data_IF_773766019993
#
_entry.id   IF_773766019993
#
_cell.length_a   1.000
_cell.length_b   1.000
_cell.length_c   1.000
_cell.angle_alpha   90.00
_cell.angle_beta   90.00
_cell.angle_gamma   90.00
#
_symmetry.space_group_name_H-M   'P 1'
#
loop_
_entity.id
_entity.type
_entity.pdbx_description
1 polymer ?
#
# COMPACT_ATOMS: atom_id res chain seq x y z
N UNK A 1 14.12 60.54 -3.18
CA UNK A 1 12.69 60.26 -3.59
C UNK A 1 12.97 59.15 -4.00
N UNK A 2 12.24 58.09 -2.84
CA UNK A 2 12.68 56.63 -2.87
C UNK A 2 10.94 56.19 -3.92
N UNK A 3 11.22 55.52 -4.69
CA UNK A 3 10.31 54.65 -5.56
C UNK A 3 9.32 54.02 -5.35
N UNK A 4 7.73 54.23 -4.88
CA UNK A 4 7.14 53.39 -3.98
C UNK A 4 6.95 52.21 -4.64
N UNK A 5 7.31 51.68 -6.01
CA UNK A 5 7.17 50.74 -6.59
C UNK A 5 7.96 49.33 -6.32
N UNK A 6 8.96 49.70 -5.61
CA UNK A 6 10.10 48.28 -5.49
C UNK A 6 9.97 47.83 -4.02
N UNK A 7 9.07 48.23 -3.14
CA UNK A 7 8.75 47.89 -1.91
C UNK A 7 7.13 46.57 -2.03
N UNK A 8 6.56 46.69 -2.95
CA UNK A 8 5.31 46.18 -3.20
C UNK A 8 5.37 44.49 -4.04
N UNK A 9 6.48 44.15 -4.39
CA UNK A 9 7.31 43.59 -5.16
C UNK A 9 7.98 41.82 -4.07
N UNK A 10 8.55 42.59 -3.43
CA UNK A 10 8.84 41.66 -1.97
C UNK A 10 7.56 41.29 -0.70
N UNK A 11 6.92 41.84 -0.83
CA UNK A 11 5.66 41.41 0.06
C UNK A 11 4.97 39.91 -0.96
N UNK A 12 4.54 40.12 -1.97
CA UNK A 12 4.00 38.93 -2.83
C UNK A 12 4.85 37.47 -2.51
N UNK A 13 5.81 37.29 -2.48
CA UNK A 13 6.77 36.26 -3.03
C UNK A 13 6.94 35.53 -1.44
N UNK A 14 7.06 36.15 -0.35
CA UNK A 14 6.88 35.61 1.00
C UNK A 14 5.89 34.82 1.41
N UNK A 15 4.59 35.45 0.54
CA UNK A 15 3.42 35.30 1.17
C UNK A 15 2.65 33.39 0.17
N UNK A 16 3.75 33.00 -0.73
CA UNK A 16 3.41 31.84 -1.19
C UNK A 16 3.74 30.37 -0.62
N UNK A 17 5.05 30.42 0.20
CA UNK A 17 5.35 29.38 0.71
C UNK A 17 5.19 29.48 2.49
N UNK A 18 3.94 29.92 3.22
CA UNK A 18 3.88 29.70 4.36
C UNK A 18 4.60 28.97 5.84
N UNK A 19 4.82 28.86 6.26
CA UNK A 19 5.36 28.35 7.40
C UNK A 19 3.99 27.21 7.92
N UNK A 20 2.70 27.69 7.50
CA UNK A 20 1.63 26.77 7.44
C UNK A 20 2.15 25.83 6.56
N UNK A 21 2.14 25.96 5.16
CA UNK A 21 2.13 25.43 4.41
C UNK A 21 2.91 24.27 4.31
N UNK A 22 4.31 24.45 4.83
CA UNK A 22 5.28 23.83 4.60
C UNK A 22 4.80 22.67 6.05
N UNK A 23 4.27 22.99 6.84
CA UNK A 23 4.05 22.29 8.35
C UNK A 23 2.46 20.86 7.76
N UNK A 24 1.58 21.71 7.03
CA UNK A 24 0.90 20.76 6.62
C UNK A 24 1.31 19.91 5.39
N UNK A 25 2.55 20.32 5.00
CA UNK A 25 2.67 18.98 3.78
C UNK A 25 3.96 18.01 4.59
N UNK A 26 4.69 18.52 5.43
CA UNK A 26 5.29 17.54 6.64
C UNK A 26 4.12 16.70 6.89
N UNK A 27 2.84 17.43 7.59
CA UNK A 27 2.44 16.18 7.95
C UNK A 27 1.76 15.63 7.29
N UNK A 28 1.60 15.27 5.98
CA UNK A 28 1.03 14.92 4.76
C UNK A 28 1.96 13.78 4.63
N UNK A 29 3.26 14.23 4.23
CA UNK A 29 4.70 13.31 3.89
C UNK A 29 4.52 12.27 5.21
N UNK A 30 4.68 13.09 6.18
CA UNK A 30 4.57 11.76 7.78
C UNK A 30 3.44 10.89 7.51
N UNK A 31 2.62 11.13 7.40
CA UNK A 31 1.44 9.97 7.44
C UNK A 31 1.46 9.33 6.20
N UNK A 32 1.74 10.15 4.91
CA UNK A 32 1.94 9.06 3.66
C UNK A 32 3.41 7.86 4.11
N UNK A 33 4.41 8.09 4.85
CA UNK A 33 5.38 7.57 4.84
C UNK A 33 5.03 5.88 6.05
N UNK A 34 3.48 6.70 6.92
CA UNK A 34 3.60 5.61 7.91
C UNK A 34 2.34 4.74 7.13
N UNK A 35 1.74 5.70 6.37
CA UNK A 35 0.71 4.17 5.07
C UNK A 35 1.58 3.60 4.51
N UNK A 36 2.48 3.83 4.03
CA UNK A 36 3.23 3.14 3.15
C UNK A 36 4.15 2.02 3.91
N UNK A 37 4.61 2.36 5.26
CA UNK A 37 5.08 1.26 5.82
C UNK A 37 4.63 0.37 6.33
N UNK A 38 2.76 0.58 6.61
CA UNK A 38 1.79 -0.14 7.43
C UNK A 38 1.53 -0.92 5.99
N UNK A 39 1.35 -0.95 4.73
CA UNK A 39 0.86 -1.34 3.71
C UNK A 39 2.05 -1.97 3.48
N UNK A 40 3.72 -1.89 3.15
CA UNK A 40 4.77 -2.60 3.26
C UNK A 40 4.27 -3.91 3.98
N UNK A 41 4.41 -3.63 5.18
CA UNK A 41 4.29 -5.00 6.14
C UNK A 41 3.17 -6.14 5.84
N UNK A 42 2.39 -5.47 5.57
CA UNK A 42 0.55 -6.56 5.34
C UNK A 42 1.36 -7.24 4.07
N UNK A 43 1.97 -6.22 3.04
CA UNK A 43 2.17 -6.77 1.29
C UNK A 43 2.86 -7.73 1.98
N UNK A 44 4.57 -8.09 2.83
CA UNK A 44 4.88 -9.31 3.29
C UNK A 44 4.02 -10.02 4.32
N UNK A 45 3.65 -9.87 5.06
CA UNK A 45 2.87 -10.76 5.53
C UNK A 45 1.52 -11.81 4.65
N UNK A 46 0.77 -11.40 4.03
CA UNK A 46 -0.33 -11.75 2.87
C UNK A 46 1.21 -12.47 1.64
N UNK A 47 2.32 -12.27 1.76
CA UNK A 47 3.01 -12.98 0.43
C UNK A 47 3.84 -14.22 1.58
N UNK A 48 3.80 -13.81 2.55
CA UNK A 48 3.97 -15.35 3.41
C UNK A 48 3.14 -16.03 3.74
N UNK A 49 1.66 -15.78 3.58
CA UNK A 49 0.82 -16.78 3.73
C UNK A 49 0.60 -17.18 2.51
N UNK A 50 0.34 -16.80 1.54
CA UNK A 50 0.35 -16.48 -0.01
C UNK A 50 0.80 -17.94 -0.23
N UNK A 51 2.48 -18.11 0.21
CA UNK A 51 3.29 -19.32 0.10
C UNK A 51 3.09 -20.15 0.92
N UNK A 52 2.24 -19.98 2.29
CA UNK A 52 1.65 -21.30 3.09
C UNK A 52 0.72 -21.94 2.32
N UNK A 53 0.05 -21.86 1.44
CA UNK A 53 -1.23 -22.07 0.23
C UNK A 53 -0.20 -22.58 -0.60
N UNK A 54 0.27 -21.82 -1.52
CA UNK A 54 1.08 -22.35 -2.83
C UNK A 54 1.55 -23.98 -2.98
N UNK A 55 2.88 -23.48 -2.32
CA UNK A 55 3.95 -24.53 -2.08
C UNK A 55 3.27 -26.11 -2.02
N UNK A 56 2.51 -26.12 -0.72
CA UNK A 56 1.58 -27.24 -0.67
C UNK A 56 0.69 -27.86 -2.00
N UNK A 57 0.26 -27.22 -2.85
CA UNK A 57 -1.03 -27.20 -3.59
C UNK A 57 0.24 -27.53 -4.73
N UNK A 58 1.20 -26.95 -5.44
CA UNK A 58 2.23 -27.58 -5.78
C UNK A 58 2.84 -28.76 -5.73
N UNK A 59 3.00 -28.92 -4.74
CA UNK A 59 3.98 -30.01 -4.38
C UNK A 59 3.13 -31.60 -4.34
N UNK A 60 1.53 -31.33 -4.01
CA UNK A 60 0.59 -32.14 -3.58
C UNK A 60 0.18 -32.57 -5.27
N UNK A 61 0.16 -31.65 -6.01
CA UNK A 61 -0.31 -31.99 -7.61
C UNK A 61 0.72 -32.48 -8.34
N UNK A 62 2.13 -32.12 -7.81
CA UNK A 62 3.24 -32.75 -8.39
C UNK A 62 3.28 -34.40 -8.12
N UNK A 63 3.27 -34.57 -6.70
CA UNK A 63 2.94 -35.75 -6.39
C UNK A 63 1.76 -37.06 -6.91
N UNK A 64 0.39 -36.00 -6.86
CA UNK A 64 -0.57 -36.64 -7.48
C UNK A 64 -0.21 -37.26 -8.81
N UNK A 65 0.30 -36.55 -9.62
CA UNK A 65 0.70 -36.95 -10.99
C UNK A 65 1.46 -38.22 -11.21
N UNK A 66 2.79 -38.24 -10.27
CA UNK A 66 3.58 -39.21 -10.03
C UNK A 66 2.54 -40.39 -9.78
N UNK A 67 1.82 -40.68 -8.69
CA UNK A 67 1.04 -41.33 -8.51
C UNK A 67 0.04 -42.06 -9.27
N UNK A 68 -0.25 -41.15 -9.97
CA UNK A 68 -0.90 -41.80 -11.31
C UNK A 68 -0.53 -42.63 -12.29
N UNK A 69 0.45 -42.24 -12.54
CA UNK A 69 1.47 -42.91 -13.78
C UNK A 69 2.80 -43.69 -12.83
N UNK A 70 2.94 -43.75 -11.85
CA UNK A 70 4.13 -44.42 -11.07
C UNK A 70 4.00 -45.80 -10.63
N UNK A 71 2.39 -45.94 -9.98
CA UNK A 71 2.06 -46.63 -8.75
C UNK A 71 1.49 -47.77 -9.42
N UNK A 72 0.52 -47.59 -10.38
CA UNK A 72 -0.21 -48.74 -11.41
C UNK A 72 0.68 -50.10 -11.53
N UNK A 73 2.09 -49.82 -11.40
CA UNK A 73 2.83 -51.26 -11.58
C UNK A 73 2.82 -51.49 -10.17
N UNK A 74 2.77 -51.09 -9.12
CA UNK A 74 3.07 -51.77 -7.62
C UNK A 74 1.74 -51.87 -6.63
N UNK A 75 0.51 -51.02 -7.20
CA UNK A 75 -0.94 -51.18 -6.28
C UNK A 75 -1.71 -51.71 -7.30
N UNK A 76 -2.66 -52.08 -6.73
CA UNK A 76 -4.10 -52.45 -7.24
C UNK A 76 -4.56 -51.13 -7.99
N UNK A 77 -4.79 -50.93 -9.37
CA UNK A 77 -5.51 -50.01 -10.04
C UNK A 77 -6.95 -48.96 -9.39
N UNK A 78 -7.32 -49.76 -8.56
CA UNK A 78 -8.57 -49.00 -7.15
C UNK A 78 -8.07 -48.41 -6.17
N UNK A 79 -6.72 -48.98 -5.39
CA UNK A 79 -6.14 -48.41 -4.27
C UNK A 79 -5.48 -46.95 -4.95
N UNK A 80 -4.90 -46.77 -6.57
CA UNK A 80 -4.15 -45.67 -6.77
C UNK A 80 -5.16 -44.90 -6.91
N UNK A 81 -6.16 -45.09 -7.58
CA UNK A 81 -7.58 -44.34 -8.16
C UNK A 81 -8.33 -43.57 -7.23
N UNK A 82 -8.19 -44.54 -5.44
CA UNK A 82 -8.65 -43.89 -4.34
C UNK A 82 -7.98 -42.80 -3.34
N UNK A 83 -6.74 -43.02 -3.93
CA UNK A 83 -5.31 -42.15 -3.43
C UNK A 83 -5.50 -41.03 -4.14
N UNK A 84 -5.44 -41.26 -5.37
CA UNK A 84 -5.68 -39.71 -6.40
C UNK A 84 -6.82 -38.71 -6.59
N UNK A 85 -7.98 -39.34 -5.80
CA UNK A 85 -9.16 -38.69 -5.58
C UNK A 85 -8.62 -38.16 -4.58
N UNK A 86 -8.58 -38.25 -3.07
CA UNK A 86 -8.15 -38.17 -1.90
C UNK A 86 -7.49 -36.94 -2.19
N UNK A 87 -6.07 -36.73 -2.76
CA UNK A 87 -4.97 -35.59 -3.33
C UNK A 87 -5.53 -34.71 -3.88
N UNK A 88 -6.60 -35.03 -4.97
CA UNK A 88 -7.29 -33.90 -5.95
C UNK A 88 -8.34 -33.30 -4.98
N UNK A 89 -9.13 -33.93 -4.06
CA UNK A 89 -9.96 -33.47 -3.12
C UNK A 89 -9.23 -32.50 -2.14
N UNK A 90 -8.21 -32.99 -1.74
CA UNK A 90 -7.06 -31.78 -1.06
C UNK A 90 -6.54 -30.76 -1.50
N UNK A 91 -6.29 -31.01 -2.85
CA UNK A 91 -5.58 -29.70 -3.30
C UNK A 91 -6.92 -29.08 -4.08
N UNK A 92 -8.06 -29.30 -4.40
CA UNK A 92 -9.14 -28.42 -4.80
C UNK A 92 -9.42 -27.76 -3.61
N UNK A 93 -9.60 -28.17 -2.14
CA UNK A 93 -9.86 -27.25 -1.13
C UNK A 93 -9.13 -26.63 -0.87
N UNK A 94 -8.01 -26.94 -0.85
CA UNK A 94 -7.01 -25.42 -0.47
C UNK A 94 -6.88 -24.30 -1.28
N UNK A 95 -7.10 -24.85 -2.63
CA UNK A 95 -7.27 -23.79 -3.45
C UNK A 95 -8.68 -23.01 -3.57
N UNK A 96 -9.49 -23.59 -3.26
CA UNK A 96 -11.00 -23.15 -2.93
C UNK A 96 -11.08 -21.77 -1.94
N UNK A 97 -9.90 -22.40 -0.29
CA UNK A 97 -9.73 -21.48 0.73
C UNK A 97 -9.23 -20.44 0.31
N UNK A 98 -8.08 -20.11 -0.75
CA UNK A 98 -6.82 -19.02 -1.37
C UNK A 98 -8.02 -18.12 -1.54
N UNK A 99 -9.03 -18.84 -2.70
CA UNK A 99 -9.51 -18.16 -3.43
C UNK A 99 -10.75 -17.49 -2.61
N UNK A 100 -11.38 -18.19 -1.74
CA UNK A 100 -12.30 -17.21 -0.90
C UNK A 100 -11.37 -16.33 0.15
N UNK A 101 -10.53 -16.20 0.88
CA UNK A 101 -9.82 -15.49 1.73
C UNK A 101 -8.90 -14.24 0.42
N UNK A 102 -9.14 -14.47 -0.36
CA UNK A 102 -8.78 -13.55 -1.84
C UNK A 102 -7.52 -12.60 -1.40
N UNK A 103 -6.92 -13.78 -1.26
CA UNK A 103 -5.01 -13.37 -0.79
C UNK A 103 -4.19 -12.30 -1.52
N UNK A 104 -4.28 -13.05 -3.07
CA UNK A 104 -3.66 -12.41 -4.22
C UNK A 104 -4.28 -10.72 -4.33
N UNK A 105 -5.64 -10.58 -4.20
CA UNK A 105 -6.44 -8.75 -4.72
C UNK A 105 -5.82 -8.14 -3.36
N UNK A 106 -6.06 -9.28 -2.24
CA UNK A 106 -5.56 -8.09 -0.68
C UNK A 106 -3.43 -7.36 -1.46
N UNK A 107 -3.41 -8.65 -1.56
CA UNK A 107 -1.67 -8.14 -1.63
C UNK A 107 -1.62 -7.15 -2.88
N UNK A 108 -2.11 -7.47 -4.23
CA UNK A 108 -1.98 -6.48 -5.02
C UNK A 108 -2.78 -5.03 -4.78
N UNK A 109 -3.50 -4.46 -3.69
CA UNK A 109 -4.05 -3.75 -3.03
C UNK A 109 -3.04 -3.10 -1.98
N UNK A 110 -2.42 -3.92 -1.38
CA UNK A 110 -1.15 -3.56 -0.34
C UNK A 110 -0.24 -2.77 -0.88
N UNK A 111 0.32 -3.83 -1.80
CA UNK A 111 1.56 -3.41 -2.90
C UNK A 111 0.88 -2.17 -3.51
N UNK A 112 0.19 -1.64 -3.95
CA UNK A 112 -0.43 -0.67 -4.96
C UNK A 112 -0.30 0.79 -4.23
N UNK A 113 -1.33 0.47 -2.38
CA UNK A 113 -1.13 1.59 -1.39
C UNK A 113 0.08 1.76 -1.29
N UNK A 114 1.02 0.54 -0.54
CA UNK A 114 2.82 1.48 -0.25
C UNK A 114 3.11 1.96 -1.60
N UNK A 115 3.40 1.48 -3.12
CA UNK A 115 3.91 2.62 -3.76
C UNK A 115 3.46 3.92 -4.38
N UNK A 116 2.05 4.30 -3.77
CA UNK A 116 1.19 5.20 -4.17
C UNK A 116 1.72 6.06 -3.09
N UNK A 117 1.32 5.82 -1.57
CA UNK A 117 1.33 6.72 -0.54
C UNK A 117 3.46 6.78 -0.30
N UNK A 118 4.12 5.94 -0.50
CA UNK A 118 5.72 5.98 -0.95
C UNK A 118 6.14 6.98 -2.14
N UNK A 119 5.22 7.12 -3.04
CA UNK A 119 6.02 8.09 -4.22
C UNK A 119 4.85 9.63 -3.70
N UNK A 120 3.88 10.03 -3.24
CA UNK A 120 3.37 11.07 -2.65
C UNK A 120 4.34 11.36 -1.29
N UNK A 121 4.83 10.60 -0.56
CA UNK A 121 5.95 10.96 0.37
C UNK A 121 6.94 12.02 -0.35
N UNK A 122 7.67 10.74 -1.26
CA UNK A 122 8.87 11.61 -2.21
C UNK A 122 8.51 12.19 -2.69
N UNK A 123 7.83 12.59 -3.18
CA UNK A 123 6.99 14.07 -4.09
C UNK A 123 6.86 15.43 -3.12
N UNK A 124 6.77 15.24 -2.30
CA UNK A 124 6.46 16.35 -0.61
C UNK A 124 7.77 16.62 -0.12
N UNK A 125 8.21 15.24 -0.16
CA UNK A 125 9.81 15.83 0.52
C UNK A 125 10.88 16.30 -0.48
N UNK A 126 10.95 15.70 -1.45
CA UNK A 126 11.89 16.93 -2.62
C UNK A 126 11.20 18.06 -2.65
N UNK A 127 9.96 18.48 -2.98
CA UNK A 127 9.84 20.08 -2.72
C UNK A 127 9.71 20.08 -1.62
N UNK A 128 10.11 20.13 -0.14
CA UNK A 128 10.26 20.55 0.96
C UNK A 128 11.87 20.82 1.23
N UNK A 129 12.78 19.84 0.56
CA UNK A 129 14.13 20.03 0.37
C UNK A 129 14.68 20.93 -0.14
N UNK A 130 14.06 21.21 -1.26
CA UNK A 130 14.35 22.75 -1.92
C UNK A 130 14.39 23.89 -1.42
N UNK A 131 15.26 24.99 -1.90
CA UNK A 131 15.37 26.24 -0.94
C UNK A 131 13.83 26.80 -1.72
N UNK A 132 13.47 27.98 -0.66
CA UNK A 132 12.13 28.64 -1.17
C UNK A 132 11.79 29.73 -2.49
N UNK A 133 13.37 30.04 -2.81
CA UNK A 133 13.60 30.50 -4.35
C UNK A 133 13.35 29.48 -5.63
N UNK A 134 13.96 28.19 -5.16
CA UNK A 134 13.73 27.42 -6.45
C UNK A 134 12.42 26.87 -6.76
N UNK A 135 11.96 26.81 -5.50
CA UNK A 135 10.12 26.43 -5.20
C UNK A 135 9.50 27.46 -6.27
N UNK A 136 9.85 28.59 -6.75
CA UNK A 136 8.91 30.19 -7.38
C UNK A 136 8.19 29.40 -8.86
N UNK A 137 8.10 28.66 -9.40
CA UNK A 137 7.73 27.87 -10.20
C UNK A 137 6.14 27.03 -9.82
N UNK A 138 5.88 26.94 -8.41
CA UNK A 138 5.02 26.03 -8.05
C UNK A 138 4.30 26.71 -6.68
N UNK A 139 2.79 27.18 -6.89
CA UNK A 139 2.20 28.38 -6.04
C UNK A 139 1.85 27.11 -4.56
N UNK A 140 2.78 27.56 -3.61
CA UNK A 140 2.52 26.66 -2.73
C UNK A 140 1.09 25.97 -2.11
N UNK A 141 0.35 27.16 -2.25
CA UNK A 141 -1.34 26.60 -1.82
C UNK A 141 -1.86 25.48 -3.16
N UNK A 142 -1.63 25.69 -4.20
CA UNK A 142 -1.95 24.77 -5.42
C UNK A 142 -1.49 23.46 -5.11
N UNK A 143 -0.06 23.62 -4.63
CA UNK A 143 1.03 22.19 -4.22
C UNK A 143 0.07 21.39 -3.29
N UNK A 144 -0.40 22.14 -2.21
CA UNK A 144 -0.49 21.72 -0.86
C UNK A 144 -2.08 21.26 -1.02
N UNK A 145 -3.03 21.71 -2.09
CA UNK A 145 -4.45 21.31 -2.04
C UNK A 145 -4.30 20.42 -2.97
N UNK A 146 -3.34 20.16 -3.95
CA UNK A 146 -3.07 18.90 -5.27
C UNK A 146 -2.83 17.88 -4.40
N UNK A 147 -1.46 17.75 -3.36
CA UNK A 147 -1.13 16.85 -2.57
C UNK A 147 -2.04 16.08 -1.26
N UNK A 148 -2.89 17.39 -0.82
CA UNK A 148 -3.92 16.63 0.01
C UNK A 148 -5.21 15.99 -0.80
N UNK A 149 -5.55 16.64 -1.98
CA UNK A 149 -6.77 15.80 -2.45
C UNK A 149 -6.40 14.40 -3.02
N UNK A 150 -5.09 14.24 -3.61
CA UNK A 150 -4.18 12.79 -3.83
C UNK A 150 -4.26 12.09 -2.62
N UNK A 151 -4.13 12.26 -1.21
CA UNK A 151 -3.60 11.77 0.18
C UNK A 151 -5.20 11.42 -0.23
N UNK A 152 -6.33 11.59 0.28
CA UNK A 152 -7.35 11.54 0.44
C UNK A 152 -7.93 10.59 -0.62
N UNK A 153 -7.55 10.77 -1.55
CA UNK A 153 -7.86 9.78 -2.76
C UNK A 153 -7.29 8.36 -2.76
N UNK A 154 -6.02 8.17 -2.06
CA UNK A 154 -5.27 7.14 -1.61
C UNK A 154 -5.85 6.76 -0.61
N UNK A 155 -6.20 7.70 0.57
CA UNK A 155 -6.42 6.86 1.99
C UNK A 155 -8.04 6.13 1.65
N UNK A 156 -8.91 6.74 1.03
CA UNK A 156 -10.07 6.37 0.72
C UNK A 156 -10.19 5.27 -0.13
N UNK A 157 -9.12 4.63 -0.95
CA UNK A 157 -9.09 3.24 -1.78
C UNK A 157 -8.18 2.40 -0.72
N UNK A 158 -7.64 3.01 0.20
CA UNK A 158 -7.06 1.80 1.59
C UNK A 158 -7.93 1.24 2.31
N UNK A 159 -8.84 -0.01 2.13
CA UNK A 159 -9.30 -0.48 3.23
C UNK A 159 -8.73 -0.92 4.32
N UNK A 160 -7.35 -0.41 4.43
CA UNK A 160 -6.77 -0.95 5.63
C UNK A 160 -7.03 -0.12 6.57
N UNK A 161 -8.34 -0.23 7.99
CA UNK A 161 -7.43 0.64 8.97
C UNK A 161 -6.66 -0.44 9.99
N UNK A 162 -5.49 0.23 10.41
CA UNK A 162 -4.17 -0.52 11.42
C UNK A 162 -5.10 0.38 12.63
N UNK A 163 -4.87 -0.60 13.84
CA UNK A 163 -5.53 0.14 14.99
C UNK A 163 -4.30 1.13 15.67
N UNK A 164 -3.16 0.96 14.82
CA UNK A 164 -2.08 1.68 15.44
C UNK A 164 -1.52 3.06 14.69
N UNK A 165 -2.67 3.59 13.81
CA UNK A 165 -2.51 4.32 12.83
C UNK A 165 -2.55 5.56 13.56
N UNK A 166 -1.37 6.64 13.83
CA UNK A 166 -1.94 8.18 14.66
C UNK A 166 -2.21 8.93 13.22
N UNK A 167 -3.15 9.59 12.98
CA UNK A 167 -3.05 10.60 11.70
C UNK A 167 -3.11 12.13 12.48
N UNK A 168 -1.84 12.86 11.79
CA UNK A 168 -1.45 13.97 12.05
C UNK A 168 -2.43 15.33 11.55
N UNK A 169 -3.11 15.18 10.63
CA UNK A 169 -3.51 15.84 10.07
C UNK A 169 -5.46 16.14 10.88
N UNK A 170 -5.66 15.17 11.22
CA UNK A 170 -7.20 14.85 11.94
C UNK A 170 -6.92 14.32 13.29
N UNK A 171 -7.04 15.35 14.37
CA UNK A 171 -6.90 14.58 16.09
C UNK A 171 -8.15 13.37 15.92
N UNK A 172 -8.10 12.77 15.16
CA UNK A 172 -9.78 11.99 14.79
C UNK A 172 -9.65 11.19 16.24
N UNK A 173 -8.42 10.52 16.88
CA UNK A 173 -8.40 10.05 18.29
C UNK A 173 -9.45 10.42 19.77
N UNK A 174 -9.44 12.05 19.16
CA UNK A 174 -10.18 12.65 20.24
C UNK A 174 -12.08 12.61 19.81
N UNK A 175 -12.31 12.16 18.79
CA UNK A 175 -13.84 12.10 18.17
C UNK A 175 -14.10 10.27 18.26
N UNK A 176 -13.28 9.39 18.41
CA UNK A 176 -13.90 8.35 18.44
C UNK A 176 -13.53 7.87 20.24
N UNK A 177 -13.36 8.66 20.89
CA UNK A 177 -13.23 8.11 22.94
C UNK A 177 -14.42 8.81 22.91
N UNK A 178 -15.00 9.57 22.63
CA UNK A 178 -16.67 9.82 23.30
C UNK A 178 -17.82 9.16 22.54
#
# INVERSE_FOLDING_TARGET
MENPLETMSDKTDEHNWSKDIEEQLQNIEENSTQQAEISKRQYLELIFLQKYFKIPIIVLSGLNSIFAIGLNNFMEQNIVSILNCILGFIVATMGSIELYLGITKKMDIALNSYQSFYILSVKINNCLRLDRDHRSECDGRAFLTACLAEYEQLFSQNNITNDNYTDKLTNIELILKK
#
